data_IF_576829093100
#
_entry.id   IF_576829093100
#
_cell.length_a   1.000
_cell.length_b   1.000
_cell.length_c   1.000
_cell.angle_alpha   90.00
_cell.angle_beta   90.00
_cell.angle_gamma   90.00
#
_symmetry.space_group_name_H-M   'P 1'
#
loop_
_entity.id
_entity.type
_entity.pdbx_description
1 polymer ?
#
# COMPACT_ATOMS: atom_id res chain seq x y z
N UNK A 1 23.16 -88.59 -17.85
CA UNK A 1 22.40 -87.72 -18.93
C UNK A 1 21.61 -86.87 -17.83
N UNK A 2 22.40 -85.27 -18.21
CA UNK A 2 22.47 -84.35 -17.15
C UNK A 2 21.49 -83.34 -18.04
N UNK A 3 20.33 -82.80 -17.41
CA UNK A 3 19.32 -81.66 -17.59
C UNK A 3 19.84 -80.50 -17.03
N UNK A 4 20.34 -79.79 -17.92
CA UNK A 4 20.26 -78.34 -16.79
C UNK A 4 19.59 -77.38 -17.04
N UNK A 5 18.69 -77.28 -16.06
CA UNK A 5 17.58 -75.84 -15.79
C UNK A 5 18.09 -74.83 -15.76
N UNK A 6 18.00 -73.78 -16.99
CA UNK A 6 18.42 -72.18 -17.03
C UNK A 6 16.79 -71.57 -16.27
N UNK A 7 17.41 -71.10 -14.95
CA UNK A 7 16.32 -70.45 -14.49
C UNK A 7 16.30 -68.60 -14.60
N UNK A 8 15.99 -67.85 -15.43
CA UNK A 8 15.46 -66.65 -15.89
C UNK A 8 14.87 -66.23 -14.34
N UNK A 9 16.11 -65.21 -13.91
CA UNK A 9 15.23 -64.41 -12.79
C UNK A 9 15.20 -62.73 -13.76
N UNK A 10 13.92 -62.84 -14.01
CA UNK A 10 13.25 -61.35 -14.39
C UNK A 10 13.39 -60.53 -13.12
N UNK A 11 14.15 -59.93 -13.43
CA UNK A 11 14.22 -58.13 -12.76
C UNK A 11 13.48 -57.08 -12.54
N UNK A 12 12.59 -57.11 -12.32
CA UNK A 12 11.36 -55.79 -12.55
C UNK A 12 11.83 -54.89 -11.70
N UNK A 13 13.03 -54.22 -12.81
CA UNK A 13 13.47 -52.41 -12.06
C UNK A 13 12.32 -51.69 -12.11
N UNK A 14 11.67 -51.35 -10.75
CA UNK A 14 10.43 -50.62 -10.50
C UNK A 14 11.52 -49.27 -10.84
N UNK A 15 11.30 -48.79 -11.86
CA UNK A 15 11.61 -47.32 -12.14
C UNK A 15 10.70 -46.16 -11.07
N UNK A 16 11.09 -45.85 -9.74
CA UNK A 16 10.66 -44.63 -9.35
C UNK A 16 10.64 -43.56 -9.98
N UNK A 17 10.10 -43.18 -11.09
CA UNK A 17 9.70 -41.67 -11.72
C UNK A 17 9.40 -40.80 -10.45
N UNK A 18 10.26 -40.60 -9.35
CA UNK A 18 9.82 -38.98 -8.63
C UNK A 18 9.27 -38.10 -10.00
N UNK A 19 7.67 -37.83 -9.78
CA UNK A 19 7.15 -36.72 -10.44
C UNK A 19 7.48 -35.72 -10.10
N UNK A 20 8.92 -34.56 -10.42
CA UNK A 20 8.42 -33.34 -9.34
C UNK A 20 7.34 -32.42 -9.71
N UNK A 21 6.54 -32.78 -9.05
CA UNK A 21 5.55 -31.75 -9.35
C UNK A 21 5.55 -30.13 -9.09
N UNK A 22 5.32 -29.83 -10.41
CA UNK A 22 5.44 -28.27 -11.14
C UNK A 22 5.16 -27.99 -10.08
N UNK A 23 5.81 -26.62 -8.74
CA UNK A 23 5.50 -25.82 -8.14
C UNK A 23 4.43 -25.12 -8.76
N UNK A 24 3.31 -24.68 -7.59
CA UNK A 24 2.20 -24.11 -8.63
C UNK A 24 2.53 -22.83 -8.68
N UNK A 25 2.35 -21.58 -9.63
CA UNK A 25 2.55 -20.00 -9.45
C UNK A 25 1.29 -19.28 -9.05
N UNK A 26 1.96 -18.66 -8.14
CA UNK A 26 0.94 -17.67 -7.54
C UNK A 26 1.40 -15.93 -8.25
N UNK A 27 0.59 -15.55 -8.85
CA UNK A 27 1.08 -14.47 -9.07
C UNK A 27 0.35 -12.83 -8.17
N UNK A 28 1.44 -12.43 -7.87
CA UNK A 28 0.80 -10.95 -7.05
C UNK A 28 0.97 -9.95 -7.94
N UNK A 29 0.32 -9.20 -8.18
CA UNK A 29 -0.31 -7.83 -8.57
C UNK A 29 0.06 -6.89 -8.19
N UNK A 30 0.51 -5.63 -8.13
CA UNK A 30 0.92 -4.03 -7.11
C UNK A 30 0.91 -3.27 -8.58
N UNK A 31 0.44 -1.85 -8.40
CA UNK A 31 0.96 -0.63 -8.82
C UNK A 31 2.21 0.16 -8.38
N UNK A 32 2.60 -0.44 -7.21
CA UNK A 32 4.11 0.01 -6.58
C UNK A 32 5.23 -0.15 -7.30
N UNK A 33 5.92 1.07 -7.91
CA UNK A 33 7.34 0.97 -8.42
C UNK A 33 8.56 0.35 -7.32
N UNK A 34 9.26 -0.31 -8.44
CA UNK A 34 10.52 -1.23 -7.52
C UNK A 34 11.05 -0.10 -7.16
N UNK A 35 11.58 -0.17 -5.28
CA UNK A 35 12.34 0.78 -4.55
C UNK A 35 11.47 1.45 -3.70
N UNK A 36 9.87 1.39 -4.39
CA UNK A 36 8.83 1.56 -3.41
C UNK A 36 8.76 0.97 -1.61
N UNK A 37 9.29 1.26 -0.64
CA UNK A 37 8.68 0.71 0.96
C UNK A 37 8.08 -0.23 0.60
N UNK A 38 6.91 -0.31 0.28
CA UNK A 38 5.98 -1.07 0.14
C UNK A 38 6.14 -2.31 -0.93
N UNK A 39 7.15 -2.32 -1.75
CA UNK A 39 7.45 -3.32 -2.36
C UNK A 39 9.13 -3.80 -1.72
N UNK A 40 9.74 -3.02 -0.33
CA UNK A 40 10.40 -3.89 0.33
C UNK A 40 9.82 -4.68 0.94
N UNK A 41 8.84 -4.49 1.66
CA UNK A 41 8.27 -5.00 2.61
C UNK A 41 7.77 -6.55 1.89
N UNK A 42 6.75 -6.36 0.87
CA UNK A 42 6.38 -7.18 0.06
C UNK A 42 7.27 -8.53 -0.27
N UNK A 43 8.80 -7.78 -0.93
CA UNK A 43 9.43 -8.93 -0.80
C UNK A 43 10.11 -9.76 0.02
N UNK A 44 9.92 -9.12 0.84
CA UNK A 44 10.56 -9.87 2.57
C UNK A 44 9.81 -10.81 3.22
N UNK A 45 8.14 -10.70 3.00
CA UNK A 45 6.82 -11.71 3.19
C UNK A 45 7.31 -12.50 2.32
N UNK A 46 7.46 -12.13 0.70
CA UNK A 46 7.24 -13.31 -0.47
C UNK A 46 8.39 -14.23 -0.20
N UNK A 47 9.72 -13.57 0.39
CA UNK A 47 11.02 -14.26 0.53
C UNK A 47 10.38 -15.52 1.73
N UNK A 48 9.73 -15.17 2.28
CA UNK A 48 9.26 -16.07 3.70
C UNK A 48 8.22 -17.09 3.17
N UNK A 49 7.51 -16.53 2.22
CA UNK A 49 6.28 -17.52 1.62
C UNK A 49 7.03 -18.62 0.80
N UNK A 50 8.07 -18.58 -0.03
CA UNK A 50 8.87 -18.92 -1.04
C UNK A 50 9.84 -20.03 -0.36
N UNK A 51 10.29 -19.54 0.81
CA UNK A 51 10.89 -20.57 1.46
C UNK A 51 10.35 -21.96 2.16
N UNK A 52 8.97 -21.37 3.13
CA UNK A 52 7.82 -21.86 3.53
C UNK A 52 7.60 -23.05 2.51
N UNK A 53 6.78 -22.66 1.27
CA UNK A 53 6.12 -23.69 0.18
C UNK A 53 7.26 -24.16 -0.70
N UNK A 54 8.29 -24.32 -0.47
CA UNK A 54 9.31 -24.64 -2.02
C UNK A 54 8.59 -25.77 -2.45
N UNK A 55 8.89 -26.50 -3.30
CA UNK A 55 8.23 -27.32 -4.12
C UNK A 55 6.96 -27.24 -4.32
N UNK A 56 6.30 -26.21 -3.62
CA UNK A 56 4.66 -26.42 -3.55
C UNK A 56 4.15 -25.05 -4.31
N UNK A 57 4.60 -24.23 -4.24
CA UNK A 57 3.99 -22.25 -4.64
C UNK A 57 5.31 -21.66 -5.02
N UNK A 58 5.34 -21.09 -6.04
CA UNK A 58 6.57 -19.90 -6.50
C UNK A 58 5.51 -18.50 -6.88
N UNK A 59 6.03 -18.02 -5.57
CA UNK A 59 5.11 -16.61 -5.47
C UNK A 59 6.27 -15.44 -6.47
N UNK A 60 5.75 -15.04 -7.28
CA UNK A 60 5.78 -14.04 -8.15
C UNK A 60 5.01 -12.08 -7.82
N UNK A 61 5.94 -11.23 -7.85
CA UNK A 61 6.08 -9.81 -8.01
C UNK A 61 6.22 -8.99 -9.24
N UNK A 62 4.84 -8.69 -9.63
CA UNK A 62 4.25 -8.59 -11.14
C UNK A 62 3.94 -7.05 -10.61
N UNK A 63 4.43 -6.20 -11.29
CA UNK A 63 4.29 -4.59 -11.02
C UNK A 63 3.76 -3.74 -12.48
N UNK A 64 2.61 -3.78 -12.54
CA UNK A 64 1.44 -3.09 -13.62
C UNK A 64 0.95 -1.65 -12.85
N UNK A 65 1.73 -0.47 -13.64
CA UNK A 65 1.70 0.73 -12.51
C UNK A 65 0.45 0.96 -13.10
N UNK A 66 -0.05 2.47 -12.89
CA UNK A 66 -1.57 3.20 -13.50
C UNK A 66 -2.67 3.09 -12.79
N UNK A 67 -3.38 4.12 -13.02
CA UNK A 67 -5.10 4.16 -13.05
C UNK A 67 -5.26 3.56 -11.70
N UNK A 68 -4.67 4.41 -10.53
CA UNK A 68 -4.84 4.04 -9.37
C UNK A 68 -4.74 2.55 -8.93
N UNK A 69 -4.38 1.70 -9.35
CA UNK A 69 -3.79 -0.21 -9.53
C UNK A 69 -4.78 -0.49 -10.36
N UNK A 70 -6.05 0.08 -11.13
CA UNK A 70 -7.23 -0.47 -11.76
C UNK A 70 -6.44 -1.47 -12.51
N UNK A 71 -5.30 -1.20 -13.24
CA UNK A 71 -4.96 -2.38 -14.06
C UNK A 71 -4.32 -3.38 -13.56
N UNK A 72 -3.80 -3.52 -12.70
CA UNK A 72 -2.93 -4.76 -11.58
C UNK A 72 -4.44 -5.42 -11.31
N UNK A 73 -5.30 -4.90 -11.03
CA UNK A 73 -6.99 -5.57 -10.21
C UNK A 73 -7.20 -6.09 -11.48
N UNK A 74 -7.51 -5.60 -12.46
CA UNK A 74 -7.86 -6.05 -13.89
C UNK A 74 -7.66 -7.38 -14.66
N UNK A 75 -6.06 -7.44 -14.23
CA UNK A 75 -4.72 -8.36 -14.75
C UNK A 75 -5.41 -9.79 -13.64
N UNK A 76 -5.76 -9.09 -12.36
CA UNK A 76 -5.38 -9.96 -11.40
C UNK A 76 -6.99 -11.26 -11.35
N UNK A 77 -8.03 -10.40 -11.77
CA UNK A 77 -9.41 -10.68 -11.85
C UNK A 77 -9.14 -11.69 -13.32
N UNK A 78 -8.29 -11.74 -13.92
CA UNK A 78 -8.19 -12.46 -15.06
C UNK A 78 -7.52 -14.01 -15.06
N UNK A 79 -6.29 -13.26 -14.06
CA UNK A 79 -5.71 -14.92 -13.82
C UNK A 79 -6.74 -15.79 -12.88
N UNK A 80 -7.14 -15.03 -12.30
CA UNK A 80 -7.97 -15.88 -11.25
C UNK A 80 -9.06 -16.71 -11.78
N UNK A 81 -9.69 -16.29 -12.71
CA UNK A 81 -10.61 -16.51 -13.43
C UNK A 81 -10.52 -17.44 -14.49
N UNK A 82 -8.94 -17.61 -14.83
CA UNK A 82 -8.26 -18.33 -15.44
C UNK A 82 -7.80 -19.79 -14.40
N UNK A 83 -7.90 -19.86 -13.38
CA UNK A 83 -6.94 -20.75 -12.20
C UNK A 83 -6.20 -20.28 -11.67
N UNK A 84 -5.35 -19.09 -12.15
CA UNK A 84 -4.37 -18.85 -11.60
C UNK A 84 -4.40 -18.53 -9.75
N UNK A 85 -3.70 -19.10 -9.05
CA UNK A 85 -3.47 -18.76 -7.78
C UNK A 85 -3.17 -17.15 -8.03
N UNK A 86 -3.89 -16.09 -7.37
CA UNK A 86 -3.72 -14.46 -7.66
C UNK A 86 -4.25 -13.80 -6.73
N UNK A 87 -2.89 -12.85 -6.16
CA UNK A 87 -3.03 -11.68 -4.61
C UNK A 87 -2.57 -10.60 -5.57
N UNK A 88 -3.31 -9.40 -5.03
CA UNK A 88 -2.42 -7.90 -5.02
C UNK A 88 -2.50 -7.65 -3.80
N UNK A 89 -1.55 -6.63 -3.97
CA UNK A 89 -0.94 -5.96 -3.16
C UNK A 89 -1.41 -4.48 -3.47
N UNK A 90 -2.00 -4.08 -2.76
CA UNK A 90 -2.54 -2.15 -2.75
C UNK A 90 -2.71 -1.80 -1.59
N UNK A 91 -3.46 -0.90 -1.38
CA UNK A 91 -4.18 -0.27 -0.47
C UNK A 91 -5.73 0.10 0.09
N UNK A 92 -5.97 0.12 1.24
CA UNK A 92 -7.53 0.39 1.76
C UNK A 92 -7.51 1.62 0.66
N UNK A 93 -7.31 2.47 0.07
CA UNK A 93 -7.31 3.50 -0.56
C UNK A 93 -7.90 2.68 -1.99
N UNK A 94 -7.74 1.64 -2.66
CA UNK A 94 -7.90 1.07 -3.92
C UNK A 94 -9.60 0.66 -3.85
N UNK A 95 -10.40 0.42 -2.34
CA UNK A 95 -11.71 0.30 -2.31
C UNK A 95 -12.28 1.27 -1.79
N UNK A 96 -11.21 2.24 -1.04
CA UNK A 96 -11.67 3.74 -0.21
C UNK A 96 -12.37 4.86 -1.42
N UNK A 97 -11.20 5.32 -2.04
CA UNK A 97 -11.00 6.58 -2.72
C UNK A 97 -10.33 6.54 -4.07
N UNK A 98 -10.02 5.77 -4.29
CA UNK A 98 -9.23 5.24 -5.70
C UNK A 98 -11.06 5.35 -6.90
N UNK A 99 -12.06 4.73 -6.68
CA UNK A 99 -13.42 4.34 -7.30
C UNK A 99 -13.84 5.87 -7.07
N UNK A 100 -13.82 7.29 -6.27
CA UNK A 100 -14.61 8.39 -6.61
C UNK A 100 -13.48 9.32 -7.42
N UNK A 101 -12.29 8.94 -7.53
CA UNK A 101 -11.26 9.52 -8.16
C UNK A 101 -11.11 9.47 -9.24
N UNK A 102 -10.70 8.19 -9.89
CA UNK A 102 -10.32 7.68 -10.72
C UNK A 102 -12.00 7.19 -11.84
N UNK A 103 -12.73 7.28 -11.48
CA UNK A 103 -14.08 7.05 -11.89
C UNK A 103 -13.90 5.09 -12.26
N UNK A 104 -13.25 4.56 -11.62
CA UNK A 104 -13.04 3.31 -11.62
C UNK A 104 -14.45 2.19 -11.90
N UNK A 105 -13.84 1.20 -12.73
CA UNK A 105 -15.08 0.42 -13.25
C UNK A 105 -15.28 -0.87 -12.83
N UNK A 106 -14.35 -1.37 -11.69
CA UNK A 106 -13.76 -2.04 -11.27
C UNK A 106 -14.70 -1.98 -9.74
N UNK A 107 -16.36 -2.78 -9.02
CA UNK A 107 -16.63 -2.84 -7.91
C UNK A 107 -15.72 -3.80 -7.15
N UNK A 108 -14.74 -3.30 -6.19
CA UNK A 108 -13.78 -4.27 -5.10
C UNK A 108 -14.43 -4.77 -4.54
N UNK A 109 -15.78 -4.51 -4.02
CA UNK A 109 -16.63 -5.39 -2.75
C UNK A 109 -17.22 -6.23 -3.16
N UNK A 110 -17.04 -6.46 -4.31
CA UNK A 110 -18.06 -7.69 -5.52
C UNK A 110 -16.69 -8.70 -5.49
N UNK A 111 -15.36 -7.42 -6.47
CA UNK A 111 -14.50 -9.10 -7.18
C UNK A 111 -13.09 -9.48 -6.35
N UNK A 112 -13.29 -8.67 -4.82
CA UNK A 112 -12.08 -9.14 -4.20
C UNK A 112 -12.56 -8.81 -2.42
N UNK A 113 -11.81 -10.11 -2.03
CA UNK A 113 -11.71 -10.03 -0.35
C UNK A 113 -10.16 -9.69 0.25
N UNK A 114 -10.46 -8.48 1.33
CA UNK A 114 -9.17 -8.50 1.80
C UNK A 114 -8.45 -9.45 2.68
N UNK A 115 -7.52 -9.19 3.03
CA UNK A 115 -6.39 -10.74 3.47
C UNK A 115 -5.79 -10.40 4.64
N UNK A 116 -5.19 -9.49 4.23
CA UNK A 116 -4.29 -8.80 5.31
C UNK A 116 -4.00 -7.18 5.18
N UNK A 117 -3.97 -6.55 6.76
CA UNK A 117 -3.58 -4.67 6.46
C UNK A 117 -2.32 -5.24 6.90
N UNK A 118 -1.57 -5.19 6.51
CA UNK A 118 0.36 -5.31 6.51
C UNK A 118 0.63 -4.00 7.82
N UNK A 119 0.49 -2.76 7.00
CA UNK A 119 0.82 -1.65 7.45
C UNK A 119 -0.20 -0.64 7.35
N UNK A 120 0.08 0.68 8.39
CA UNK A 120 -0.23 2.20 7.70
C UNK A 120 1.03 2.73 7.55
N UNK A 121 1.26 3.66 7.05
CA UNK A 121 1.98 5.20 7.24
C UNK A 121 1.43 6.68 7.40
N UNK A 122 1.84 7.41 8.28
CA UNK A 122 1.31 8.66 8.33
C UNK A 122 1.61 9.75 6.80
N UNK A 123 0.72 10.50 6.71
CA UNK A 123 0.93 11.69 5.68
C UNK A 123 1.41 13.14 6.48
N UNK A 124 2.04 13.64 6.11
CA UNK A 124 2.72 14.88 6.72
C UNK A 124 2.44 15.85 6.11
N UNK A 125 2.02 17.69 6.70
CA UNK A 125 1.83 18.79 6.19
C UNK A 125 3.17 19.11 6.51
N UNK A 126 3.97 19.41 5.11
CA UNK A 126 5.30 19.48 5.36
C UNK A 126 5.78 21.07 4.34
N UNK A 127 6.72 21.55 5.03
CA UNK A 127 7.19 22.80 4.76
C UNK A 127 8.40 23.08 4.99
N UNK A 128 8.90 24.02 3.72
CA UNK A 128 10.53 24.40 3.87
C UNK A 128 11.01 25.16 5.21
N UNK A 129 12.02 24.39 5.12
CA UNK A 129 12.22 24.35 7.12
C UNK A 129 12.88 25.78 7.58
N UNK A 130 13.63 26.80 6.34
CA UNK A 130 13.64 27.97 5.81
C UNK A 130 13.00 29.10 6.35
N UNK A 131 11.82 28.17 5.88
CA UNK A 131 10.74 29.67 6.23
C UNK A 131 9.99 29.89 7.95
N UNK A 132 9.72 30.35 8.38
CA UNK A 132 9.17 30.91 9.63
C UNK A 132 7.82 30.86 10.20
N UNK A 133 7.59 28.97 9.43
CA UNK A 133 6.43 28.22 9.63
C UNK A 133 6.54 27.11 10.89
N UNK A 134 6.10 27.07 11.94
CA UNK A 134 6.49 25.85 12.96
C UNK A 134 5.25 25.64 12.73
N UNK A 135 3.89 26.37 12.95
CA UNK A 135 2.26 25.31 13.36
C UNK A 135 1.54 25.14 11.88
N UNK A 136 0.41 24.72 12.03
CA UNK A 136 -0.48 24.71 11.00
C UNK A 136 -1.04 25.99 10.86
N UNK A 137 -1.30 26.61 11.73
CA UNK A 137 -2.26 27.86 11.51
C UNK A 137 -1.07 28.83 11.22
N UNK A 138 0.30 28.71 11.22
CA UNK A 138 1.32 29.57 10.80
C UNK A 138 1.43 29.90 9.25
N UNK A 139 0.85 28.31 8.69
CA UNK A 139 1.40 28.04 7.40
C UNK A 139 0.00 28.23 6.67
N UNK A 140 -1.33 28.23 7.42
CA UNK A 140 -2.46 29.14 7.15
C UNK A 140 -2.46 30.90 7.24
N UNK A 141 -1.84 30.87 7.88
CA UNK A 141 -1.97 32.60 7.46
C UNK A 141 -1.09 33.05 6.50
N UNK A 142 0.39 31.59 6.43
CA UNK A 142 0.86 32.32 4.88
C UNK A 142 0.34 32.32 4.09
N UNK A 143 -0.67 30.99 3.58
CA UNK A 143 -1.27 30.83 2.60
C UNK A 143 -1.97 32.06 2.51
N UNK A 144 -2.92 32.67 3.66
CA UNK A 144 -3.78 33.71 3.33
C UNK A 144 -3.51 34.97 2.83
N UNK A 145 -2.15 35.16 3.05
CA UNK A 145 -1.25 36.22 2.76
C UNK A 145 -0.63 36.39 1.31
N UNK A 146 -1.34 35.19 0.55
CA UNK A 146 -0.63 35.24 -0.95
C UNK A 146 -2.41 35.42 -1.56
N UNK A 147 -2.07 35.93 -2.83
CA UNK A 147 -3.15 35.73 -3.76
C UNK A 147 -3.05 34.72 -4.56
N UNK A 148 -2.29 33.66 -4.40
CA UNK A 148 -2.18 32.11 -5.24
C UNK A 148 -1.14 31.58 -4.25
N UNK A 149 -1.53 30.32 -3.52
CA UNK A 149 -0.70 29.42 -3.08
C UNK A 149 -0.23 28.13 -3.74
N UNK A 150 0.37 27.10 -3.91
CA UNK A 150 0.53 25.88 -4.55
C UNK A 150 1.10 24.70 -3.23
N UNK A 151 0.48 23.76 -3.87
CA UNK A 151 0.38 22.37 -3.04
C UNK A 151 1.43 21.70 -3.41
N UNK A 152 2.50 20.88 -3.65
CA UNK A 152 2.93 20.01 -4.60
C UNK A 152 2.53 18.53 -3.95
N UNK A 153 1.53 17.61 -4.45
CA UNK A 153 1.53 16.16 -5.15
C UNK A 153 2.07 15.33 -6.06
N UNK A 154 2.16 14.17 -5.47
CA UNK A 154 2.53 13.20 -6.55
C UNK A 154 0.75 12.67 -7.76
N UNK A 155 1.21 12.30 -8.70
CA UNK A 155 0.35 12.12 -10.36
C UNK A 155 -0.82 10.86 -9.22
N UNK A 156 -0.20 10.14 -8.26
CA UNK A 156 -1.21 8.97 -7.82
C UNK A 156 -1.08 8.58 -6.53
N UNK A 157 -1.22 9.56 -5.83
CA UNK A 157 -0.96 9.51 -4.54
C UNK A 157 -2.44 10.13 -4.07
N UNK A 158 -3.57 9.03 -3.48
CA UNK A 158 -5.03 9.19 -3.38
C UNK A 158 -4.68 9.62 -2.03
N UNK A 159 -4.14 8.95 -0.78
CA UNK A 159 -4.30 9.48 0.45
C UNK A 159 -4.12 10.92 0.75
N UNK A 160 -2.81 11.64 0.17
CA UNK A 160 -2.44 12.85 0.15
C UNK A 160 -3.54 13.61 -0.67
N UNK A 161 -3.84 13.25 -1.83
CA UNK A 161 -4.74 14.13 -2.16
C UNK A 161 -6.09 14.39 -1.59
N UNK A 162 -6.70 13.22 -1.19
CA UNK A 162 -7.69 13.74 0.39
C UNK A 162 -7.99 14.36 1.36
N UNK A 163 -6.06 14.15 1.97
CA UNK A 163 -5.47 15.11 3.39
C UNK A 163 -5.16 16.31 2.53
N UNK A 164 -5.09 16.95 1.52
CA UNK A 164 -5.05 18.30 0.49
C UNK A 164 -6.01 18.63 0.69
N UNK A 165 -7.01 17.77 -0.05
CA UNK A 165 -8.66 18.57 0.29
C UNK A 165 -9.54 18.52 1.45
N UNK A 166 -9.25 17.55 2.49
CA UNK A 166 -9.41 18.14 3.97
C UNK A 166 -8.78 19.29 4.61
N UNK A 167 -7.45 19.80 4.56
CA UNK A 167 -6.86 20.47 5.01
C UNK A 167 -7.62 21.94 4.45
N UNK A 168 -7.86 21.57 3.18
CA UNK A 168 -7.49 23.15 2.03
C UNK A 168 -9.20 23.55 2.86
N UNK A 169 -10.37 22.89 2.59
CA UNK A 169 -11.61 22.94 3.20
C UNK A 169 -12.08 22.67 4.75
N UNK A 170 -11.04 22.62 5.33
CA UNK A 170 -11.47 22.81 7.20
C UNK A 170 -10.98 24.26 6.76
N UNK A 171 -9.77 25.13 6.28
CA UNK A 171 -9.62 26.20 6.57
C UNK A 171 -10.38 27.20 5.49
N UNK A 172 -11.09 27.09 4.76
CA UNK A 172 -11.75 27.84 3.60
C UNK A 172 -10.44 28.40 2.61
N UNK A 173 -9.51 27.78 2.29
CA UNK A 173 -8.17 27.94 1.50
C UNK A 173 -8.54 27.62 0.14
N UNK A 174 -8.92 28.53 -0.65
CA UNK A 174 -9.59 28.51 -1.95
C UNK A 174 -8.60 28.83 -3.05
N UNK A 175 -7.58 30.11 -2.21
CA UNK A 175 -6.41 30.24 -3.41
C UNK A 175 -5.17 29.35 -3.67
N UNK A 176 -5.51 28.22 -3.10
CA UNK A 176 -4.34 26.87 -3.60
C UNK A 176 -4.76 26.14 -4.52
N UNK A 177 -3.58 26.25 -5.88
CA UNK A 177 -3.42 25.33 -6.72
C UNK A 177 -2.74 24.51 -6.45
N UNK A 178 -3.00 22.70 -6.46
CA UNK A 178 -2.17 21.56 -6.51
C UNK A 178 -1.13 21.95 -7.90
N UNK A 179 0.00 21.36 -7.60
CA UNK A 179 0.87 21.15 -8.82
C UNK A 179 1.42 19.51 -8.66
N UNK A 180 1.56 18.98 -10.21
CA UNK A 180 1.79 17.51 -9.96
C UNK A 180 3.20 16.99 -10.07
N UNK A 181 3.98 16.39 -9.54
CA UNK A 181 5.52 15.94 -9.48
C UNK A 181 4.97 14.20 -10.27
N UNK A 182 6.41 13.72 -10.70
CA UNK A 182 6.45 12.17 -10.83
C UNK A 182 6.93 11.08 -9.56
N UNK A 183 7.27 11.65 -8.81
CA UNK A 183 7.84 11.23 -7.24
C UNK A 183 7.93 12.13 -6.70
N UNK A 184 7.71 11.78 -5.14
CA UNK A 184 7.86 12.14 -3.81
C UNK A 184 9.30 12.82 -3.51
N UNK A 185 10.57 12.42 -4.29
CA UNK A 185 11.52 13.34 -3.88
C UNK A 185 11.66 14.74 -5.34
N UNK A 186 11.01 14.79 -6.05
CA UNK A 186 10.73 15.92 -6.85
C UNK A 186 9.99 16.82 -6.06
N UNK A 187 8.83 16.44 -5.31
CA UNK A 187 8.14 17.25 -4.53
C UNK A 187 8.44 17.95 -3.51
N UNK A 188 9.55 17.06 -2.37
CA UNK A 188 9.91 17.34 -2.01
C UNK A 188 11.28 18.86 -2.50
N UNK A 189 12.23 18.62 -3.29
CA UNK A 189 12.73 19.32 -4.19
C UNK A 189 11.97 20.64 -4.23
N UNK A 190 11.13 20.62 -4.65
CA UNK A 190 10.19 21.71 -5.29
C UNK A 190 9.62 22.91 -3.56
N UNK A 191 9.66 22.16 -2.87
CA UNK A 191 8.83 22.68 -1.40
C UNK A 191 10.38 23.10 -1.02
N UNK A 192 11.66 23.17 -1.18
CA UNK A 192 12.86 23.35 -0.46
C UNK A 192 13.24 24.74 -0.99
N UNK A 193 12.94 24.78 -2.73
CA UNK A 193 13.40 25.74 -3.41
C UNK A 193 11.90 26.77 -3.88
N UNK A 194 10.84 26.71 -2.72
CA UNK A 194 9.66 27.41 -2.54
C UNK A 194 8.90 27.55 -4.04
N UNK A 195 9.27 26.38 -4.85
CA UNK A 195 8.43 26.51 -5.93
C UNK A 195 6.72 26.52 -5.61
N UNK A 196 6.82 25.46 -4.57
CA UNK A 196 5.34 25.63 -4.06
C UNK A 196 5.73 25.51 -1.95
N UNK A 197 4.28 26.09 -1.55
CA UNK A 197 4.21 26.56 -0.21
C UNK A 197 4.30 25.39 0.55
N UNK A 198 3.69 24.22 0.23
CA UNK A 198 3.77 22.75 0.84
C UNK A 198 3.16 22.06 0.05
N UNK A 199 3.41 20.24 1.27
CA UNK A 199 3.06 19.14 -0.14
C UNK A 199 2.48 18.70 1.63
N UNK A 200 1.77 17.63 1.54
CA UNK A 200 1.07 16.35 2.17
C UNK A 200 1.48 15.36 1.15
N UNK A 201 2.59 14.64 2.39
CA UNK A 201 2.96 13.36 1.59
C UNK A 201 3.47 12.65 2.87
N UNK A 202 3.90 10.87 2.42
CA UNK A 202 4.77 10.29 3.26
C UNK A 202 5.68 10.77 4.13
N UNK A 203 6.53 11.04 5.08
CA UNK A 203 7.26 11.98 5.89
C UNK A 203 8.65 11.37 5.65
N UNK A 204 8.70 9.96 5.21
CA UNK A 204 10.09 9.13 4.74
C UNK A 204 10.25 9.28 3.46
N UNK A 205 9.54 9.29 2.63
CA UNK A 205 9.87 9.86 1.35
C UNK A 205 10.38 11.09 1.00
N UNK A 206 10.06 12.15 1.84
CA UNK A 206 10.81 13.70 1.69
C UNK A 206 11.77 14.12 3.00
N UNK A 207 12.72 13.69 2.68
CA UNK A 207 14.23 14.20 3.65
C UNK A 207 14.17 15.53 3.67
N UNK A 208 14.32 16.42 4.23
CA UNK A 208 14.91 17.71 4.50
C UNK A 208 13.65 18.36 4.52
N UNK A 209 12.37 18.50 4.64
CA UNK A 209 11.26 19.18 5.41
C UNK A 209 10.93 18.99 6.28
N UNK A 210 10.33 20.46 6.83
CA UNK A 210 9.66 20.83 8.38
C UNK A 210 8.32 19.74 8.74
N UNK A 211 8.15 19.03 8.92
CA UNK A 211 6.71 18.39 9.59
C UNK A 211 5.74 19.53 10.36
N UNK A 212 4.61 19.71 9.83
CA UNK A 212 3.75 20.65 10.99
C UNK A 212 2.70 19.41 11.34
N UNK A 213 2.56 18.28 10.99
CA UNK A 213 1.41 17.98 11.42
C UNK A 213 1.36 16.46 10.78
N UNK A 214 0.82 15.05 11.58
CA UNK A 214 0.75 13.48 10.62
C UNK A 214 -0.57 13.45 11.10
N UNK A 215 -0.80 12.58 10.07
CA UNK A 215 -2.55 12.28 9.53
C UNK A 215 -2.60 10.74 10.51
N UNK A 216 -2.23 10.77 11.41
CA UNK A 216 -2.66 9.86 12.35
C UNK A 216 -3.39 9.98 14.12
N UNK A 217 -4.17 8.81 14.55
CA UNK A 217 -5.21 9.62 15.43
C UNK A 217 -4.18 9.38 16.96
N UNK A 218 -3.22 9.44 16.38
CA UNK A 218 -2.26 9.16 17.85
C UNK A 218 -1.03 9.56 17.42
N UNK A 219 -0.06 10.32 18.14
CA UNK A 219 1.71 10.84 17.85
C UNK A 219 1.93 9.46 17.58
N UNK A 220 2.61 9.49 16.19
CA UNK A 220 4.01 7.72 15.93
C UNK A 220 4.82 8.36 16.59
N UNK A 221 4.96 6.75 16.59
CA UNK A 221 6.35 6.53 17.28
C UNK A 221 7.75 7.06 16.87
N UNK A 222 7.73 7.20 15.85
CA UNK A 222 8.68 7.64 14.51
C UNK A 222 8.61 9.27 15.04
N UNK A 223 7.87 9.46 15.03
CA UNK A 223 7.46 11.26 14.99
C UNK A 223 6.83 11.81 16.58
N UNK A 224 7.44 11.38 17.64
CA UNK A 224 6.77 11.82 19.10
C UNK A 224 6.56 13.27 19.25
N UNK A 225 7.46 14.08 18.64
CA UNK A 225 7.12 15.49 18.87
C UNK A 225 6.61 15.67 17.63
N UNK A 226 6.22 15.27 16.56
CA UNK A 226 5.34 16.06 15.56
C UNK A 226 3.26 16.18 15.90
N UNK A 227 2.74 16.90 16.36
CA UNK A 227 1.55 17.09 16.65
C UNK A 227 0.89 15.85 15.73
N UNK A 228 -0.86 14.96 15.74
CA UNK A 228 -1.35 14.80 15.00
C UNK A 228 -2.41 15.67 14.61
N UNK A 229 -3.02 16.03 13.32
CA UNK A 229 -3.84 16.96 12.73
C UNK A 229 -5.03 17.09 13.34
N UNK A 230 -5.50 16.17 14.39
CA UNK A 230 -6.37 16.37 15.43
C UNK A 230 -5.84 17.46 16.53
N UNK A 231 -5.02 16.87 16.80
CA UNK A 231 -3.93 18.30 17.94
C UNK A 231 -3.90 19.39 17.35
N UNK A 232 -3.75 19.27 16.30
CA UNK A 232 -3.77 21.04 15.27
C UNK A 232 -5.40 20.89 15.49
N UNK A 233 -6.09 20.87 15.42
CA UNK A 233 -7.43 21.30 15.39
C UNK A 233 -8.54 20.76 13.90
N UNK A 234 -7.60 19.87 13.37
CA UNK A 234 -8.45 19.21 12.09
C UNK A 234 -8.68 17.49 12.71
N UNK A 235 -9.87 17.61 12.86
CA UNK A 235 -10.51 16.50 13.46
C UNK A 235 -10.32 14.93 12.14
N UNK A 236 -11.12 15.75 11.05
CA UNK A 236 -10.81 14.81 9.50
C UNK A 236 -9.50 14.26 8.91
N UNK A 237 -7.98 14.72 9.54
CA UNK A 237 -7.06 14.68 9.42
C UNK A 237 -6.52 13.64 9.96
N UNK A 238 -7.16 12.78 9.52
CA UNK A 238 -7.11 11.22 10.53
C UNK A 238 -6.88 10.04 9.20
N UNK A 239 -6.14 10.37 8.38
CA UNK A 239 -6.15 9.28 7.26
C UNK A 239 -4.47 8.57 6.90
N UNK A 240 -4.23 7.47 6.34
CA UNK A 240 -2.93 7.36 6.87
C UNK A 240 -2.77 6.39 5.23
N UNK A 241 -1.84 6.47 5.05
CA UNK A 241 -1.09 5.35 3.63
C UNK A 241 -1.14 4.01 4.44
N UNK A 242 -1.63 3.23 3.59
CA UNK A 242 -1.71 1.70 3.69
C UNK A 242 -0.90 0.28 2.93
N UNK A 243 -0.61 -0.55 3.43
CA UNK A 243 0.10 -1.86 2.72
C UNK A 243 -1.44 -2.87 2.71
N UNK A 244 -2.37 -3.31 2.10
CA UNK A 244 -3.30 -3.92 2.40
C UNK A 244 -3.39 -5.49 1.32
N UNK A 245 -3.08 -6.46 1.57
CA UNK A 245 -3.21 -7.95 0.38
C UNK A 245 -4.62 -8.08 0.39
N UNK A 246 -5.22 -8.56 -0.87
CA UNK A 246 -6.40 -8.36 -1.28
C UNK A 246 -6.55 -9.37 -2.30
N UNK A 247 -7.73 -10.67 -2.54
CA UNK A 247 -7.72 -11.43 -3.73
C UNK A 247 -8.80 -11.52 -4.52
N UNK A 248 -8.98 -11.82 -5.83
CA UNK A 248 -10.02 -11.85 -6.46
C UNK A 248 -10.70 -13.26 -5.74
N UNK A 249 -12.26 -12.91 -5.69
CA UNK A 249 -12.80 -14.00 -5.18
C UNK A 249 -13.07 -15.19 -5.80
N UNK A 250 -12.64 -15.39 -6.98
CA UNK A 250 -12.41 -16.37 -7.63
C UNK A 250 -10.93 -17.66 -7.14
N UNK A 251 -9.89 -16.88 -6.11
CA UNK A 251 -9.10 -17.63 -5.89
C UNK A 251 -9.77 -17.75 -3.80
N UNK A 252 -10.54 -17.53 -3.86
CA UNK A 252 -10.87 -17.96 -2.32
C UNK A 252 -10.56 -19.39 -1.56
N UNK A 253 -10.14 -20.01 -2.29
CA UNK A 253 -9.71 -21.62 -1.89
C UNK A 253 -8.35 -21.50 -1.39
N UNK A 254 -7.67 -21.05 -2.64
CA UNK A 254 -6.30 -20.20 -1.88
C UNK A 254 -5.92 -19.71 -0.71
N UNK A 255 -7.11 -18.36 -0.59
CA UNK A 255 -7.15 -17.69 0.07
C UNK A 255 -6.82 -18.14 1.45
N UNK A 256 -7.54 -19.44 2.11
CA UNK A 256 -7.73 -20.04 2.91
C UNK A 256 -6.71 -20.50 3.81
N UNK A 257 -5.56 -21.35 2.38
CA UNK A 257 -4.42 -22.18 2.99
C UNK A 257 -3.34 -20.77 3.45
N UNK A 258 -3.29 -19.53 2.98
CA UNK A 258 -2.25 -18.85 2.71
C UNK A 258 -2.53 -17.47 3.52
N UNK A 259 -3.73 -17.15 4.39
CA UNK A 259 -3.93 -16.34 5.30
C UNK A 259 -3.17 -16.30 6.00
N UNK A 260 -3.39 -17.21 6.32
CA UNK A 260 -2.26 -17.54 8.45
C UNK A 260 -0.89 -17.29 8.17
N UNK A 261 -0.51 -17.66 6.79
CA UNK A 261 0.78 -17.72 6.80
C UNK A 261 1.37 -16.39 6.35
N UNK A 262 0.42 -15.36 5.52
CA UNK A 262 0.49 -13.95 5.39
C UNK A 262 0.83 -13.55 6.21
N UNK A 263 -0.39 -13.68 7.32
CA UNK A 263 -0.51 -12.65 8.80
C UNK A 263 0.96 -13.15 9.28
N UNK A 264 1.70 -14.44 9.48
CA UNK A 264 2.84 -14.71 10.53
C UNK A 264 4.42 -14.14 9.39
N UNK A 265 4.21 -13.95 7.93
CA UNK A 265 4.99 -13.48 7.30
C UNK A 265 5.33 -11.86 7.74
N UNK A 266 3.88 -11.30 7.37
CA UNK A 266 4.00 -9.70 7.92
C UNK A 266 4.40 -9.84 9.58
N UNK A 267 3.93 -10.61 10.45
CA UNK A 267 4.72 -9.98 11.91
C UNK A 267 6.48 -10.40 11.70
N UNK A 268 6.58 -11.66 11.44
CA UNK A 268 8.27 -12.16 11.12
C UNK A 268 8.90 -11.11 10.53
N UNK A 269 7.87 -10.26 9.68
CA UNK A 269 9.16 -9.26 8.50
C UNK A 269 9.37 -8.02 9.61
N UNK A 270 8.15 -7.89 10.52
CA UNK A 270 8.94 -6.57 11.17
C UNK A 270 9.67 -6.89 12.53
N UNK A 271 9.95 -8.07 12.42
CA UNK A 271 11.23 -8.32 13.28
C UNK A 271 12.47 -8.07 12.91
N UNK A 272 12.83 -7.53 11.43
CA UNK A 272 14.03 -7.50 10.46
C UNK A 272 14.42 -6.06 10.89
N UNK A 273 15.48 -6.38 11.27
CA UNK A 273 16.72 -4.41 11.70
C UNK A 273 16.21 -3.58 10.38
N UNK A 274 16.06 -4.04 9.02
CA UNK A 274 16.24 -3.12 7.48
C UNK A 274 14.44 -2.52 7.84
N UNK A 275 13.85 -3.45 8.47
CA UNK A 275 12.51 -3.11 8.46
C UNK A 275 11.91 -1.97 9.28
N UNK A 276 13.16 -2.12 10.11
CA UNK A 276 12.67 -0.57 11.48
C UNK A 276 13.32 0.53 11.06
N UNK A 277 14.29 0.34 9.93
CA UNK A 277 14.97 1.35 9.36
C UNK A 277 13.74 2.36 8.74
N UNK A 278 12.48 1.34 8.14
CA UNK A 278 11.62 2.00 7.11
C UNK A 278 10.29 3.12 7.75
N UNK A 279 11.07 3.41 9.58
CA UNK A 279 9.72 3.97 9.92
C UNK A 279 8.51 3.55 9.64
N UNK A 280 7.88 2.23 9.47
CA UNK A 280 6.29 1.70 9.18
C UNK A 280 5.93 1.64 10.34
N UNK A 281 4.72 1.95 10.81
CA UNK A 281 3.93 1.52 11.69
C UNK A 281 3.45 -0.04 11.28
N UNK A 282 3.62 -1.17 12.02
CA UNK A 282 3.21 -2.45 11.65
C UNK A 282 1.62 -2.55 12.29
N UNK A 283 0.90 -3.00 11.88
CA UNK A 283 -0.74 -3.41 12.14
C UNK A 283 -1.00 -5.35 11.84
N UNK A 284 -0.11 -5.91 10.84
CA UNK A 284 -0.72 -6.95 10.68
C UNK A 284 -1.83 -7.57 11.23
N UNK A 285 -3.31 -7.20 10.24
CA UNK A 285 -4.35 -7.51 10.94
C UNK A 285 -4.84 -8.13 9.83
N UNK A 286 -5.07 -9.82 10.10
CA UNK A 286 -6.65 -10.61 8.95
C UNK A 286 -7.47 -10.90 9.27
N UNK A 287 -7.84 -9.95 10.19
CA UNK A 287 -9.77 -10.64 10.35
C UNK A 287 -10.73 -9.45 9.48
N UNK A 288 -10.99 -10.12 8.88
CA UNK A 288 -11.77 -9.44 7.87
C UNK A 288 -12.82 -8.37 8.07
N UNK A 289 -13.37 -8.58 9.51
CA UNK A 289 -14.74 -7.78 9.91
C UNK A 289 -13.63 -6.44 9.84
N UNK A 290 -12.88 -6.59 10.93
CA UNK A 290 -11.86 -5.49 10.98
C UNK A 290 -11.30 -4.70 9.46
N UNK A 291 -10.72 -5.18 8.74
CA UNK A 291 -10.57 -5.01 7.39
C UNK A 291 -11.58 -4.52 6.68
N UNK A 292 -12.96 -4.75 6.24
CA UNK A 292 -14.20 -4.61 6.32
C UNK A 292 -14.78 -2.88 6.83
N UNK A 293 -14.28 -3.31 8.03
CA UNK A 293 -14.49 -1.79 8.75
C UNK A 293 -13.70 -0.64 8.64
N UNK A 294 -12.59 -0.60 8.49
CA UNK A 294 -11.59 -0.09 8.50
C UNK A 294 -11.73 0.60 6.37
N UNK A 295 -12.04 -0.06 5.79
CA UNK A 295 -12.15 -0.17 4.65
C UNK A 295 -13.64 1.29 4.45
N UNK A 296 -14.66 0.66 5.25
CA UNK A 296 -15.86 1.70 5.34
C UNK A 296 -15.73 3.23 6.20
N UNK A 297 -14.65 2.84 7.08
CA UNK A 297 -14.05 4.08 7.81
C UNK A 297 -13.61 5.14 6.89
N UNK A 298 -12.81 4.91 6.15
CA UNK A 298 -12.26 5.62 4.71
C UNK A 298 -13.07 5.73 3.69
N UNK A 299 -13.98 5.05 3.47
CA UNK A 299 -14.96 5.61 2.09
C UNK A 299 -15.69 6.25 2.84
N UNK A 300 -16.24 6.55 4.02
CA UNK A 300 -16.69 7.85 4.25
C UNK A 300 -16.44 9.21 4.53
N UNK A 301 -15.37 9.07 4.98
CA UNK A 301 -14.23 9.93 4.74
C UNK A 301 -14.19 10.48 3.78
N UNK A 302 -13.95 9.67 2.38
CA UNK A 302 -13.62 9.71 1.30
C UNK A 302 -14.54 11.14 0.43
N UNK A 303 -15.89 9.90 0.91
CA UNK A 303 -17.62 10.96 0.26
C UNK A 303 -17.66 11.77 0.61
N UNK A 304 -17.63 12.15 2.32
CA UNK A 304 -17.39 13.32 3.12
C UNK A 304 -16.86 15.00 2.13
N UNK A 305 -16.02 14.58 1.37
CA UNK A 305 -15.33 15.41 1.17
C UNK A 305 -15.00 14.85 -0.55
N UNK A 306 -15.74 14.48 -1.33
CA UNK A 306 -16.09 14.19 -2.61
C UNK A 306 -15.82 15.54 -3.70
N UNK A 307 -16.59 15.89 -3.29
CA UNK A 307 -16.60 17.72 -4.55
C UNK A 307 -15.10 18.43 -4.32
N UNK A 308 -14.40 18.18 -3.81
CA UNK A 308 -13.26 18.57 -3.44
C UNK A 308 -11.99 17.69 -3.64
N UNK A 309 -12.15 16.20 -4.67
CA UNK A 309 -11.29 15.45 -4.74
C UNK A 309 -11.22 15.29 -6.54
N UNK A 310 -12.15 15.94 -6.95
CA UNK A 310 -11.97 15.98 -8.52
C UNK A 310 -11.77 17.64 -8.66
#
# INVERSE_FOLDING_TARGET
MWMRILSFLLGTSFMITSAFALEERVNIYTRFAAGDNTIIMVNMMIKQLNKKYEGVYDFRVNIIPGSGGESADQRAILDANAGINTLVVGSISNFAINPIVYDSKINRDIEFIPVELAHRLPNAIMVNPDLNINTVDDLVKHIRNKNKAYSGNTLQATSPILLDSIFRTHYGLNNVESVKYKAPPEVAKSVLINEVDYSILNPIDTTGLKLLAISFPQRDAYFPNIPTGIESGMPDFNYASSMMFYVPKASLKFVATIRQELHQACLDSYGIDMVKTLKITPICNNDETFLWKEITRERLLALKHKDSLK
#
